data_IF_402916575819
#
_entry.id   IF_402916575819
#
_cell.length_a   1.000
_cell.length_b   1.000
_cell.length_c   1.000
_cell.angle_alpha   90.00
_cell.angle_beta   90.00
_cell.angle_gamma   90.00
#
_symmetry.space_group_name_H-M   'P 1'
#
loop_
_entity.id
_entity.type
_entity.pdbx_description
1 polymer ?
#
# COMPACT_ATOMS: atom_id res chain seq x y z
N UNK A 1 28.31 33.13 -37.27
CA UNK A 1 28.52 31.68 -36.47
C UNK A 1 29.48 32.41 -35.48
N UNK A 2 28.70 32.62 -34.24
CA UNK A 2 29.54 32.51 -32.79
C UNK A 2 29.25 31.60 -31.91
N UNK A 3 30.43 30.99 -31.48
CA UNK A 3 30.29 30.10 -30.95
C UNK A 3 29.67 29.87 -29.43
N UNK A 4 29.32 29.16 -28.81
CA UNK A 4 28.71 28.06 -27.99
C UNK A 4 30.38 28.08 -26.89
N UNK A 5 29.87 28.77 -26.16
CA UNK A 5 30.31 28.39 -24.33
C UNK A 5 30.25 29.36 -23.02
N UNK A 6 28.74 28.64 -22.40
CA UNK A 6 28.42 29.47 -21.27
C UNK A 6 27.42 28.72 -20.32
N UNK A 7 27.65 27.32 -19.79
CA UNK A 7 26.76 26.66 -18.90
C UNK A 7 27.89 25.57 -18.64
N UNK A 8 28.67 26.23 -17.83
CA UNK A 8 29.41 24.93 -16.89
C UNK A 8 30.37 25.57 -15.54
N UNK A 9 29.13 26.18 -15.17
CA UNK A 9 30.11 27.01 -13.83
C UNK A 9 28.74 26.92 -12.40
N UNK A 10 27.78 26.20 -12.73
CA UNK A 10 26.99 26.65 -11.40
C UNK A 10 26.71 25.00 -10.87
N UNK A 11 27.56 24.29 -10.46
CA UNK A 11 27.11 23.34 -9.78
C UNK A 11 28.33 23.19 -9.00
N UNK A 12 29.53 23.86 -9.11
CA UNK A 12 30.49 23.65 -7.89
C UNK A 12 30.74 24.48 -6.91
N UNK A 13 29.91 25.23 -6.67
CA UNK A 13 29.68 26.30 -5.25
C UNK A 13 28.45 26.45 -4.51
N UNK A 14 28.03 25.13 -4.16
CA UNK A 14 27.04 25.20 -2.77
C UNK A 14 27.33 24.12 -2.03
N UNK A 15 28.90 23.21 -2.32
CA UNK A 15 29.55 22.44 -1.64
C UNK A 15 30.56 23.66 -0.27
N UNK A 16 30.84 25.08 -0.67
CA UNK A 16 31.65 24.91 0.02
C UNK A 16 31.75 26.35 0.74
N UNK A 17 30.86 26.71 1.20
CA UNK A 17 30.64 27.98 1.77
C UNK A 17 28.99 27.98 3.14
N UNK A 18 28.96 26.99 3.75
CA UNK A 18 28.27 27.39 5.06
C UNK A 18 29.86 27.19 6.27
N UNK A 19 31.06 27.37 6.50
CA UNK A 19 31.68 27.72 7.71
C UNK A 19 30.41 28.29 8.29
N UNK A 20 30.55 28.33 10.20
CA UNK A 20 30.29 28.59 10.88
C UNK A 20 28.58 28.02 11.80
N UNK A 21 28.98 27.05 12.51
CA UNK A 21 28.11 27.12 13.48
C UNK A 21 26.62 26.93 13.48
N UNK A 22 26.37 26.27 12.96
CA UNK A 22 25.01 25.54 13.09
C UNK A 22 24.98 23.99 13.49
N UNK A 23 24.17 24.00 14.54
CA UNK A 23 23.79 22.54 15.09
C UNK A 23 22.27 21.86 14.20
N UNK A 24 22.05 22.19 12.99
CA UNK A 24 21.04 21.70 12.22
C UNK A 24 22.04 20.80 11.45
N UNK A 25 22.17 19.52 11.81
CA UNK A 25 22.47 18.67 10.96
C UNK A 25 21.53 18.34 10.09
N UNK A 26 21.65 18.75 9.00
CA UNK A 26 21.19 18.69 7.66
C UNK A 26 21.10 16.61 7.52
N UNK A 27 20.11 16.34 7.98
CA UNK A 27 20.03 14.77 7.94
C UNK A 27 20.50 13.84 6.49
N UNK A 28 21.40 13.12 6.87
CA UNK A 28 22.05 12.17 5.85
C UNK A 28 20.85 11.84 4.63
N UNK A 29 21.18 12.08 3.09
CA UNK A 29 20.29 11.76 2.07
C UNK A 29 19.94 10.71 2.02
N UNK A 30 18.54 9.85 2.36
CA UNK A 30 17.91 8.72 2.37
C UNK A 30 17.02 8.55 1.40
N UNK A 31 17.10 7.80 0.67
CA UNK A 31 15.71 6.87 -0.56
C UNK A 31 14.94 6.14 0.75
N UNK A 32 13.61 6.65 0.45
CA UNK A 32 12.39 5.79 1.02
C UNK A 32 11.40 4.36 -0.14
N UNK A 33 11.38 4.04 0.42
CA UNK A 33 10.58 2.30 0.18
C UNK A 33 9.71 2.30 1.28
N UNK A 34 8.74 1.35 0.69
CA UNK A 34 7.73 1.10 1.65
C UNK A 34 6.72 -0.33 1.18
N UNK A 35 6.43 -1.15 2.64
CA UNK A 35 5.48 -1.72 2.01
C UNK A 35 3.87 -1.77 2.07
N UNK A 36 3.35 -2.10 1.43
CA UNK A 36 1.83 -1.42 1.07
C UNK A 36 0.69 -2.38 0.92
N UNK A 37 -0.02 -2.93 2.16
CA UNK A 37 -1.71 -3.32 1.71
C UNK A 37 -2.07 -3.38 2.94
N UNK A 38 -2.74 -1.57 2.74
CA UNK A 38 -2.38 -0.41 3.15
C UNK A 38 -0.95 -0.89 4.21
N UNK A 39 -0.54 0.20 4.53
CA UNK A 39 0.97 0.46 5.44
C UNK A 39 0.96 -0.56 6.44
N UNK A 40 1.66 -1.01 5.87
CA UNK A 40 2.48 -2.83 6.41
C UNK A 40 3.40 -2.39 7.88
N UNK A 41 3.17 -2.06 9.12
CA UNK A 41 4.71 -2.00 10.13
C UNK A 41 5.19 -3.60 10.09
N UNK A 42 6.43 -2.96 10.79
CA UNK A 42 7.34 -4.43 11.18
C UNK A 42 8.13 -5.33 10.14
N UNK A 43 7.75 -5.06 8.72
CA UNK A 43 8.36 -5.81 7.50
C UNK A 43 9.94 -5.41 7.11
N UNK A 44 10.61 -6.27 7.15
CA UNK A 44 11.93 -6.40 6.52
C UNK A 44 12.38 -6.57 5.65
N UNK A 45 13.29 -6.62 4.62
CA UNK A 45 13.23 -6.54 3.40
C UNK A 45 15.14 -6.75 3.31
N UNK A 46 15.51 -7.17 1.80
CA UNK A 46 16.59 -6.43 1.30
C UNK A 46 16.47 -5.63 -0.34
N UNK A 47 17.78 -5.03 -0.80
CA UNK A 47 17.51 -4.71 -2.01
C UNK A 47 18.85 -5.28 -2.38
N UNK A 48 18.48 -5.34 -4.23
CA UNK A 48 19.94 -5.57 -5.16
C UNK A 48 19.91 -4.40 -6.29
N UNK A 49 21.32 -3.60 -6.71
CA UNK A 49 21.42 -3.08 -7.89
C UNK A 49 22.36 -3.98 -8.74
N UNK A 50 22.14 -3.06 -10.05
CA UNK A 50 22.94 -3.73 -11.13
C UNK A 50 24.59 -3.74 -11.33
N UNK A 51 24.87 -2.70 -10.23
CA UNK A 51 26.10 -2.58 -9.72
C UNK A 51 26.70 -4.09 -8.55
N UNK A 52 25.92 -4.78 -8.21
CA UNK A 52 25.80 -5.60 -7.71
C UNK A 52 26.05 -5.50 -5.70
N UNK A 53 25.49 -4.20 -5.97
CA UNK A 53 25.12 -3.61 -4.18
C UNK A 53 24.19 -4.30 -3.67
N UNK A 54 24.50 -5.09 -2.95
CA UNK A 54 22.96 -5.59 -2.21
C UNK A 54 22.70 -5.30 -0.68
N UNK A 55 22.31 -5.45 0.00
CA UNK A 55 21.69 -5.20 1.38
C UNK A 55 20.38 -5.18 1.91
N UNK A 56 19.96 -4.86 3.20
CA UNK A 56 18.93 -5.38 4.32
C UNK A 56 18.31 -3.93 4.11
N UNK A 57 16.87 -4.14 3.89
CA UNK A 57 15.79 -3.34 4.57
C UNK A 57 15.66 -2.94 5.93
N UNK A 58 16.01 -2.07 6.63
CA UNK A 58 15.05 -2.26 8.25
C UNK A 58 13.75 -2.09 7.76
N UNK A 59 13.12 -2.63 9.44
CA UNK A 59 11.60 -2.79 9.51
C UNK A 59 11.15 -1.36 9.10
N UNK A 60 9.79 -2.00 8.44
CA UNK A 60 8.94 -0.72 7.89
C UNK A 60 8.29 -0.23 9.32
N UNK A 61 8.58 1.32 9.28
CA UNK A 61 8.04 2.32 10.75
C UNK A 61 5.96 2.24 10.54
N UNK A 62 5.13 2.62 11.13
CA UNK A 62 3.80 2.63 11.42
C UNK A 62 3.26 2.93 9.94
N UNK A 63 4.12 3.84 9.41
CA UNK A 63 3.72 4.13 8.08
C UNK A 63 3.88 3.91 6.86
N UNK A 64 4.51 2.10 7.13
CA UNK A 64 4.97 1.10 6.05
C UNK A 64 6.21 1.51 4.95
N UNK A 65 7.22 2.74 5.89
CA UNK A 65 8.20 3.09 5.60
C UNK A 65 9.41 2.75 5.95
N UNK A 66 10.56 2.11 5.14
CA UNK A 66 11.58 1.90 5.66
C UNK A 66 12.89 2.92 4.48
N UNK A 67 14.13 3.46 5.53
CA UNK A 67 14.69 4.19 5.08
C UNK A 67 16.35 3.58 4.92
N UNK A 68 17.22 4.02 3.64
CA UNK A 68 18.09 3.60 3.04
C UNK A 68 19.23 4.22 2.68
N UNK A 69 20.07 4.57 3.16
CA UNK A 69 21.15 5.46 3.35
C UNK A 69 22.11 5.20 2.21
N UNK A 70 22.33 3.64 1.57
CA UNK A 70 23.05 3.21 0.68
C UNK A 70 23.30 4.34 -0.42
N UNK A 71 24.19 4.60 -1.33
CA UNK A 71 24.61 5.87 -1.78
C UNK A 71 24.39 4.93 -3.44
N UNK A 72 24.20 3.87 -3.77
CA UNK A 72 23.56 3.28 -4.96
C UNK A 72 21.97 3.44 -4.56
N UNK A 73 21.72 3.07 -4.19
CA UNK A 73 20.29 3.41 -3.79
C UNK A 73 19.44 4.62 -4.12
N UNK A 74 20.51 5.72 -3.24
CA UNK A 74 19.96 7.11 -2.97
C UNK A 74 20.09 7.61 -4.55
N UNK A 75 21.07 7.63 -5.29
CA UNK A 75 21.36 8.31 -6.30
C UNK A 75 21.50 7.73 -7.58
N UNK A 76 20.94 6.21 -7.66
CA UNK A 76 20.40 5.38 -9.17
C UNK A 76 19.36 4.22 -8.54
N UNK A 77 17.90 4.68 -7.49
CA UNK A 77 17.10 3.83 -7.16
C UNK A 77 16.69 2.89 -8.29
N UNK A 78 16.46 3.57 -9.67
CA UNK A 78 15.73 3.07 -10.47
C UNK A 78 16.53 1.76 -10.97
N UNK A 79 18.19 1.23 -10.90
CA UNK A 79 19.12 0.38 -10.85
C UNK A 79 18.61 -0.92 -9.96
N UNK A 80 17.60 -0.66 -8.92
CA UNK A 80 17.49 -1.80 -7.97
C UNK A 80 16.31 -1.88 -7.54
N UNK A 81 15.89 -3.57 -7.39
CA UNK A 81 14.78 -4.26 -6.86
C UNK A 81 15.20 -4.27 -5.40
N UNK A 82 13.60 -3.90 -5.03
CA UNK A 82 13.48 -4.05 -3.58
C UNK A 82 12.73 -5.69 -3.38
N UNK A 83 12.60 -6.05 -2.35
CA UNK A 83 11.77 -6.95 -1.60
C UNK A 83 11.88 -6.95 0.01
N UNK A 84 10.44 -6.75 0.35
CA UNK A 84 9.85 -7.37 1.98
C UNK A 84 9.54 -8.76 1.84
N UNK A 85 9.74 -9.17 2.55
CA UNK A 85 9.80 -10.33 3.63
C UNK A 85 8.93 -10.87 4.45
N UNK A 86 8.75 -12.23 4.18
CA UNK A 86 8.05 -12.47 5.81
C UNK A 86 8.84 -12.27 6.71
N UNK A 87 8.22 -11.30 8.07
CA UNK A 87 8.75 -11.35 8.53
C UNK A 87 7.81 -11.27 9.79
N UNK A 88 8.38 -11.88 11.26
CA UNK A 88 7.38 -12.00 12.16
C UNK A 88 6.86 -10.73 13.33
N UNK A 89 5.59 -11.38 13.46
CA UNK A 89 4.49 -9.31 13.80
C UNK A 89 4.43 -8.66 13.18
N UNK A 90 4.54 -8.36 11.27
CA UNK A 90 4.22 -7.96 10.55
C UNK A 90 2.88 -7.60 10.89
N UNK A 91 2.24 -6.52 10.51
CA UNK A 91 0.99 -6.40 10.31
C UNK A 91 0.47 -5.19 9.74
N UNK A 92 -0.49 -5.01 8.97
CA UNK A 92 -1.42 -3.97 8.44
C UNK A 92 -1.95 -3.02 9.35
N UNK A 93 -1.57 -1.84 9.55
CA UNK A 93 -1.49 -0.87 10.21
C UNK A 93 -3.33 -0.36 10.40
N UNK A 94 -3.47 -0.21 8.90
CA UNK A 94 -5.29 0.12 9.00
C UNK A 94 -5.82 -1.04 9.20
N UNK A 95 -5.66 -1.83 9.83
CA UNK A 95 -7.04 -3.08 10.22
C UNK A 95 -6.48 -4.23 11.47
N UNK A 96 -5.13 -4.38 11.55
CA UNK A 96 -4.84 -5.11 12.28
C UNK A 96 -4.67 -6.92 11.93
N UNK A 97 -4.74 -6.86 10.25
CA UNK A 97 -4.56 -8.10 10.10
C UNK A 97 -2.80 -8.58 9.58
N UNK A 98 -2.51 -9.75 10.28
CA UNK A 98 -1.40 -10.27 10.68
C UNK A 98 -0.94 -10.98 9.04
N UNK A 99 0.09 -9.59 8.97
CA UNK A 99 1.25 -9.69 7.46
C UNK A 99 2.62 -10.63 7.60
N UNK A 100 2.73 -11.70 8.40
CA UNK A 100 4.10 -12.19 8.58
C UNK A 100 4.02 -13.21 7.64
N UNK A 101 3.25 -13.77 7.22
CA UNK A 101 3.41 -14.94 5.89
C UNK A 101 3.70 -13.86 4.32
N UNK A 102 3.16 -12.76 4.51
CA UNK A 102 3.63 -12.18 3.36
C UNK A 102 4.54 -11.68 2.36
N UNK A 103 4.86 -11.63 1.18
CA UNK A 103 6.29 -11.00 0.87
C UNK A 103 5.50 -10.37 -0.26
N UNK A 104 6.26 -8.90 -0.43
CA UNK A 104 6.04 -8.30 -1.64
C UNK A 104 7.72 -7.93 -2.22
N UNK A 105 7.14 -7.30 -3.65
CA UNK A 105 8.47 -7.21 -4.53
C UNK A 105 8.41 -6.26 -4.97
N UNK A 106 9.55 -5.21 -5.90
CA UNK A 106 8.83 -3.82 -6.44
C UNK A 106 9.96 -4.10 -7.71
N UNK A 107 9.59 -3.78 -8.52
CA UNK A 107 10.56 -4.26 -10.26
C UNK A 107 11.93 -3.34 -9.69
N UNK A 108 12.92 -4.02 -10.45
CA UNK A 108 13.87 -3.11 -10.93
C UNK A 108 13.57 -1.85 -12.01
N UNK A 109 13.79 -0.79 -12.01
CA UNK A 109 13.36 0.08 -13.45
C UNK A 109 12.36 1.00 -13.21
N UNK A 110 11.72 0.83 -11.88
CA UNK A 110 10.24 1.38 -11.58
C UNK A 110 10.36 2.16 -10.70
N UNK A 111 11.51 2.09 -9.97
CA UNK A 111 11.99 3.04 -8.41
C UNK A 111 12.26 4.36 -9.35
N UNK A 112 12.41 5.55 -8.63
CA UNK A 112 12.84 6.56 -9.52
C UNK A 112 13.44 7.48 -8.63
N UNK A 113 14.37 8.64 -8.57
CA UNK A 113 15.02 9.46 -7.94
C UNK A 113 13.40 10.80 -7.33
N UNK A 114 13.48 11.10 -5.89
CA UNK A 114 12.62 12.20 -4.91
C UNK A 114 11.27 11.39 -4.89
N UNK A 115 11.37 9.52 -5.28
CA UNK A 115 9.99 9.10 -5.14
C UNK A 115 10.00 7.51 -4.48
N UNK A 116 9.02 7.30 -3.33
CA UNK A 116 9.01 6.41 -2.79
C UNK A 116 8.91 5.08 -3.64
N UNK A 117 9.81 3.76 -3.64
CA UNK A 117 8.95 2.96 -4.09
C UNK A 117 8.44 1.98 -3.04
N UNK A 118 7.07 1.54 -3.77
CA UNK A 118 6.33 1.40 -3.00
C UNK A 118 6.12 -0.43 -3.05
N UNK A 119 6.57 -1.57 -2.51
CA UNK A 119 6.15 -2.74 -2.80
C UNK A 119 4.88 -3.18 -2.65
N UNK A 120 3.96 -3.45 -3.24
CA UNK A 120 2.42 -3.76 -2.54
C UNK A 120 2.20 -5.58 -3.51
N UNK A 121 0.98 -5.89 -3.25
CA UNK A 121 0.45 -7.01 -3.84
C UNK A 121 0.75 -6.95 -5.48
N UNK A 122 0.38 -6.70 -5.85
CA UNK A 122 0.55 -5.71 -7.31
C UNK A 122 1.60 -5.49 -8.19
N UNK A 123 3.10 -4.84 -7.57
CA UNK A 123 3.87 -4.69 -7.90
C UNK A 123 4.94 -6.29 -7.58
N UNK A 124 4.05 -6.65 -6.68
CA UNK A 124 5.10 -8.51 -6.38
C UNK A 124 3.88 -9.13 -7.81
N UNK A 125 3.43 -9.07 -7.92
CA UNK A 125 2.67 -9.87 -9.41
C UNK A 125 3.09 -9.34 -10.37
N UNK A 126 3.16 -8.22 -10.54
CA UNK A 126 4.55 -7.90 -11.81
C UNK A 126 5.90 -7.96 -12.03
N UNK A 127 6.21 -7.99 -10.25
CA UNK A 127 7.95 -8.98 -10.85
C UNK A 127 7.75 -10.17 -10.64
N UNK A 128 6.53 -11.16 -10.28
CA UNK A 128 6.57 -12.12 -10.85
C UNK A 128 6.07 -12.76 -12.32
N UNK A 129 5.75 -11.75 -13.00
CA UNK A 129 5.75 -11.52 -14.60
C UNK A 129 6.81 -11.29 -15.39
N UNK A 130 8.06 -10.35 -14.54
CA UNK A 130 8.84 -9.47 -15.30
C UNK A 130 9.92 -10.87 -14.93
N UNK A 131 9.87 -11.44 -14.11
CA UNK A 131 11.21 -12.81 -13.64
C UNK A 131 12.27 -11.91 -13.63
N UNK A 132 12.38 -11.09 -12.68
CA UNK A 132 13.84 -9.99 -12.31
C UNK A 132 14.15 -9.16 -13.89
N UNK A 133 13.55 -9.12 -14.71
CA UNK A 133 13.93 -8.12 -15.98
C UNK A 133 13.16 -6.90 -15.60
N UNK A 134 13.93 -6.07 -16.10
CA UNK A 134 13.48 -4.47 -15.76
C UNK A 134 11.50 -3.95 -16.22
N UNK A 135 11.28 -3.30 -15.52
CA UNK A 135 10.13 -3.02 -15.43
C UNK A 135 9.46 -2.26 -16.68
N UNK A 136 8.21 -3.14 -17.38
CA UNK A 136 7.76 -3.09 -18.52
C UNK A 136 6.49 -2.32 -18.72
N UNK A 137 5.97 -1.27 -18.84
CA UNK A 137 5.12 -0.69 -18.92
C UNK A 137 3.71 -1.36 -19.46
N UNK A 138 3.99 -2.37 -20.33
CA UNK A 138 2.99 -3.14 -20.84
C UNK A 138 2.70 -4.11 -20.70
N UNK A 139 3.31 -5.25 -19.40
CA UNK A 139 3.50 -5.82 -18.88
C UNK A 139 2.82 -5.20 -17.20
N UNK A 140 3.13 -4.51 -17.08
CA UNK A 140 2.28 -4.07 -15.97
C UNK A 140 0.40 -3.87 -16.19
N UNK A 141 0.47 -2.92 -17.52
CA UNK A 141 -0.93 -2.70 -18.20
C UNK A 141 -1.38 -4.14 -18.18
N UNK A 142 -0.74 -5.08 -18.44
CA UNK A 142 -1.64 -6.52 -19.25
C UNK A 142 -2.00 -7.05 -17.27
N UNK A 143 -1.15 -6.67 -16.41
CA UNK A 143 -1.47 -7.37 -15.29
C UNK A 143 -3.14 -6.78 -14.21
N UNK A 144 -2.93 -5.43 -14.89
CA UNK A 144 -4.01 -4.22 -14.56
C UNK A 144 -5.37 -4.76 -15.06
N UNK A 145 -5.13 -5.42 -16.19
CA UNK A 145 -6.40 -5.36 -16.68
C UNK A 145 -6.75 -6.79 -16.61
N UNK A 146 -5.91 -7.91 -16.05
CA UNK A 146 -6.61 -9.62 -16.17
C UNK A 146 -6.85 -9.27 -14.26
N UNK A 147 -6.58 -8.53 -13.71
CA UNK A 147 -7.35 -8.15 -12.14
C UNK A 147 -8.24 -7.32 -12.24
N UNK A 148 -8.72 -7.00 -13.55
CA UNK A 148 -9.82 -6.16 -13.58
C UNK A 148 -10.03 -4.45 -13.19
N UNK A 149 -8.56 -3.93 -13.55
CA UNK A 149 -8.00 -2.49 -12.30
C UNK A 149 -7.39 -1.83 -13.54
N UNK A 150 -7.89 -2.41 -15.05
CA UNK A 150 -7.37 -1.91 -16.58
C UNK A 150 -8.35 -0.51 -16.33
N UNK A 151 -9.86 -0.09 -16.31
CA UNK A 151 -10.07 1.12 -15.89
C UNK A 151 -9.40 2.45 -15.11
N UNK A 152 -8.45 2.35 -14.10
CA UNK A 152 -7.62 3.05 -13.38
C UNK A 152 -7.14 3.74 -14.66
N UNK A 153 -6.01 2.85 -15.57
CA UNK A 153 -5.61 3.53 -16.73
C UNK A 153 -6.43 4.67 -18.23
N UNK A 154 -7.79 3.79 -18.26
CA UNK A 154 -8.56 4.04 -19.14
C UNK A 154 -9.31 5.30 -18.89
N UNK A 155 -9.63 5.72 -17.62
CA UNK A 155 -10.20 6.41 -16.97
C UNK A 155 -9.21 7.89 -16.77
N UNK A 156 -8.09 8.18 -16.74
CA UNK A 156 -7.21 8.68 -16.56
C UNK A 156 -7.13 8.93 -14.86
N UNK A 157 -7.59 7.50 -14.34
CA UNK A 157 -6.91 8.25 -12.92
C UNK A 157 -5.47 8.03 -12.49
N UNK A 158 -4.93 7.66 -12.95
CA UNK A 158 -3.47 7.85 -13.24
C UNK A 158 -2.68 7.55 -14.66
N UNK A 159 -1.82 8.44 -14.48
CA UNK A 159 -1.42 8.59 -16.18
C UNK A 159 -0.43 7.25 -16.50
N UNK A 160 -0.26 6.45 -15.74
CA UNK A 160 0.39 5.03 -16.03
C UNK A 160 0.47 4.23 -15.05
N UNK A 161 0.65 3.16 -15.21
CA UNK A 161 0.71 1.71 -14.37
C UNK A 161 2.02 2.69 -13.59
N UNK A 162 3.00 2.80 -14.00
CA UNK A 162 4.00 3.30 -12.75
C UNK A 162 3.79 4.47 -12.02
N UNK A 163 2.57 5.39 -12.91
CA UNK A 163 2.33 6.30 -11.29
C UNK A 163 1.50 5.80 -10.39
N UNK A 164 0.57 5.08 -10.74
CA UNK A 164 -0.24 4.33 -10.08
C UNK A 164 0.50 3.53 -8.28
N UNK A 165 1.63 3.04 -9.05
CA UNK A 165 2.32 2.07 -8.07
C UNK A 165 3.30 2.74 -7.34
N UNK A 166 3.37 3.94 -8.22
CA UNK A 166 4.16 5.25 -7.12
C UNK A 166 3.66 5.65 -6.03
N UNK A 167 2.16 6.35 -6.41
CA UNK A 167 1.33 7.11 -5.62
C UNK A 167 0.29 5.68 -5.28
N UNK A 168 0.16 4.68 -5.00
CA UNK A 168 -1.05 3.91 -4.84
C UNK A 168 -2.20 4.48 -4.08
N UNK A 169 -1.63 5.45 -2.57
CA UNK A 169 -2.59 5.49 -1.59
C UNK A 169 -3.12 6.66 -2.03
N UNK A 170 -2.69 7.49 -2.79
CA UNK A 170 -2.73 9.21 -3.22
C UNK A 170 -4.40 9.09 -4.18
N UNK A 171 -3.82 7.90 -5.35
CA UNK A 171 -4.88 7.66 -6.00
C UNK A 171 -6.25 7.15 -5.66
N UNK A 172 -5.55 6.23 -4.54
CA UNK A 172 -7.04 5.75 -3.94
C UNK A 172 -8.01 6.19 -3.55
N UNK A 173 -7.51 7.13 -2.66
CA UNK A 173 -8.02 8.22 -1.59
C UNK A 173 -8.73 9.40 -2.59
N UNK A 174 -8.41 9.02 -3.73
CA UNK A 174 -8.98 10.03 -4.91
C UNK A 174 -10.59 9.41 -5.55
N UNK A 175 -10.40 7.96 -5.67
CA UNK A 175 -11.09 7.23 -6.35
C UNK A 175 -12.95 7.59 -5.71
N UNK A 176 -13.58 7.52 -6.96
CA UNK A 176 -15.28 6.84 -6.26
C UNK A 176 -14.87 6.33 -5.47
N UNK A 177 -16.20 6.28 -4.75
CA UNK A 177 -16.34 5.09 -3.74
C UNK A 177 -16.18 3.49 -4.42
N UNK A 178 -16.96 2.97 -5.25
CA UNK A 178 -17.24 1.73 -6.17
C UNK A 178 -15.68 1.52 -6.71
N UNK A 179 -15.55 2.31 -7.37
CA UNK A 179 -13.69 1.89 -7.83
C UNK A 179 -12.28 1.70 -6.65
N UNK A 180 -12.78 2.71 -5.58
CA UNK A 180 -11.91 2.69 -4.30
C UNK A 180 -12.12 1.37 -3.66
N UNK A 181 -13.67 0.66 -3.62
CA UNK A 181 -13.54 -0.31 -2.97
C UNK A 181 -13.34 -1.85 -3.86
N UNK A 182 -13.19 -1.56 -4.80
CA UNK A 182 -12.82 -1.96 -6.00
C UNK A 182 -10.89 -2.75 -6.34
N UNK A 183 -10.37 -1.34 -6.30
CA UNK A 183 -9.11 -1.66 -5.51
C UNK A 183 -8.62 -2.37 -4.50
N UNK A 184 -9.18 -1.38 -3.18
CA UNK A 184 -9.27 -2.21 -1.93
C UNK A 184 -9.22 -3.61 -1.65
N UNK A 185 -10.42 -4.47 -2.27
CA UNK A 185 -10.81 -5.58 -1.79
C UNK A 185 -10.07 -6.38 -3.12
N UNK A 186 -9.36 -5.73 -5.00
CA UNK A 186 -8.99 -6.80 -5.51
C UNK A 186 -6.93 -6.70 -4.81
N UNK A 187 -6.59 -5.69 -4.06
CA UNK A 187 -5.06 -5.88 -3.50
C UNK A 187 -5.24 -6.73 -2.10
N UNK A 188 -6.37 -6.28 -1.43
CA UNK A 188 -6.80 -7.49 -0.37
C UNK A 188 -6.42 -9.00 -0.58
N UNK A 189 -7.45 -9.34 -1.61
CA UNK A 189 -7.44 -10.82 -1.99
C UNK A 189 -6.32 -11.04 -2.66
N UNK A 190 -5.89 -10.27 -3.64
CA UNK A 190 -4.52 -10.89 -4.16
C UNK A 190 -3.28 -10.75 -3.38
N UNK A 191 -2.95 -10.57 -2.23
CA UNK A 191 -2.17 -10.46 -1.13
C UNK A 191 -2.26 -12.06 -0.65
N UNK A 192 -3.63 -12.08 -0.59
CA UNK A 192 -3.48 -13.59 0.18
C UNK A 192 -3.24 -15.06 -0.65
N UNK A 193 -3.99 -14.75 -2.37
CA UNK A 193 -3.70 -15.51 -2.84
C UNK A 193 -2.11 -15.72 -2.98
N UNK A 194 -1.46 -14.75 -3.69
CA UNK A 194 -0.04 -14.73 -3.46
C UNK A 194 0.67 -15.55 -2.24
N UNK A 195 0.49 -15.63 -1.17
CA UNK A 195 0.71 -16.33 0.11
C UNK A 195 0.43 -17.48 -0.03
N UNK A 196 -0.71 -18.25 -0.46
CA UNK A 196 -0.92 -19.82 -0.38
C UNK A 196 -0.94 -20.42 -1.79
N UNK A 197 -0.55 -19.09 -3.00
CA UNK A 197 -0.23 -19.77 -4.81
C UNK A 197 0.86 -19.18 -5.15
N UNK A 198 1.57 -18.93 -4.13
CA UNK A 198 3.17 -18.42 -4.80
C UNK A 198 4.05 -19.23 -6.02
N UNK A 199 3.86 -20.44 -5.98
CA UNK A 199 4.26 -21.53 -7.25
C UNK A 199 3.53 -21.33 -8.67
N UNK A 200 2.24 -20.64 -8.53
CA UNK A 200 1.51 -20.57 -10.02
C UNK A 200 2.19 -19.45 -10.51
N UNK A 201 1.55 -19.27 -12.10
CA UNK A 201 1.72 -18.31 -12.61
C UNK A 201 1.18 -17.10 -12.38
N UNK A 202 1.60 -15.72 -12.75
CA UNK A 202 1.06 -14.67 -12.45
C UNK A 202 -0.70 -14.19 -13.61
N UNK A 203 -0.60 -15.00 -14.69
CA UNK A 203 -1.98 -15.28 -15.16
C UNK A 203 -3.28 -16.45 -14.24
N UNK A 204 -2.31 -17.01 -13.77
CA UNK A 204 -3.69 -18.13 -12.95
C UNK A 204 -4.06 -17.98 -11.25
N UNK A 205 -3.04 -16.73 -10.81
CA UNK A 205 -2.63 -15.31 -9.63
C UNK A 205 -3.96 -14.54 -10.17
N UNK A 206 -3.60 -13.90 -11.07
CA UNK A 206 -4.30 -12.68 -11.33
C UNK A 206 -6.14 -13.11 -11.56
N UNK A 207 -6.09 -14.60 -12.65
CA UNK A 207 -7.51 -15.00 -12.85
C UNK A 207 -8.09 -15.52 -11.66
N UNK A 208 -7.62 -16.02 -10.74
CA UNK A 208 -8.41 -16.15 -9.16
C UNK A 208 -8.59 -15.24 -8.21
N UNK A 209 -7.71 -14.35 -8.19
CA UNK A 209 -7.69 -12.73 -7.53
C UNK A 209 -9.28 -12.00 -7.96
N UNK A 210 -9.37 -11.82 -9.66
CA UNK A 210 -10.11 -11.01 -9.98
C UNK A 210 -11.28 -11.95 -10.13
N UNK A 211 -11.72 -13.29 -9.57
CA UNK A 211 -12.99 -14.12 -9.38
C UNK A 211 -13.37 -13.89 -8.19
N UNK A 212 -12.11 -13.81 -7.19
CA UNK A 212 -12.54 -14.25 -5.85
C UNK A 212 -13.04 -12.53 -5.04
N UNK A 213 -12.09 -11.27 -5.99
CA UNK A 213 -12.82 -10.20 -6.19
C UNK A 213 -14.22 -9.76 -6.15
N UNK A 214 -14.47 -9.97 -7.71
CA UNK A 214 -16.06 -10.57 -7.76
C UNK A 214 -16.90 -11.06 -6.40
N UNK A 215 -16.34 -12.11 -6.03
CA UNK A 215 -17.59 -12.34 -5.42
C UNK A 215 -17.22 -11.67 -3.89
N UNK A 216 -16.15 -11.09 -3.50
CA UNK A 216 -16.20 -9.80 -2.58
C UNK A 216 -16.99 -8.63 -2.67
N UNK A 217 -16.96 -8.03 -3.36
CA UNK A 217 -17.54 -7.17 -4.26
C UNK A 217 -19.07 -7.35 -3.94
N UNK A 218 -19.41 -8.30 -4.73
CA UNK A 218 -21.07 -9.09 -4.78
C UNK A 218 -21.39 -9.10 -2.85
N UNK A 219 -20.73 -9.26 -1.91
CA UNK A 219 -21.20 -9.39 -0.57
C UNK A 219 -21.13 -8.00 0.05
N UNK A 220 -20.28 -7.24 -0.37
CA UNK A 220 -18.86 -6.29 0.84
C UNK A 220 -19.14 -4.85 -0.84
N UNK A 221 -20.14 -4.66 -0.95
CA UNK A 221 -20.00 -3.26 -2.35
C UNK A 221 -19.25 -2.48 -1.94
N UNK A 222 -18.77 -2.03 -0.44
CA UNK A 222 -18.38 -0.74 -0.11
C UNK A 222 -17.54 -1.22 0.84
N UNK A 223 -16.66 -2.47 0.48
CA UNK A 223 -15.58 -2.66 0.80
C UNK A 223 -14.34 -1.56 1.33
N UNK A 224 -13.98 -1.67 2.28
CA UNK A 224 -13.53 -2.21 3.61
C UNK A 224 -14.70 -2.45 4.51
N UNK A 225 -16.09 -1.52 4.07
CA UNK A 225 -17.04 -1.72 4.85
C UNK A 225 -18.46 -2.78 4.32
N UNK A 226 -18.64 -3.37 6.21
CA UNK A 226 -19.46 -4.30 5.73
C UNK A 226 -21.32 -4.16 5.78
N UNK A 227 -21.79 -4.66 5.07
CA UNK A 227 -23.66 -4.25 4.92
C UNK A 227 -23.66 -4.52 6.66
N UNK A 228 -24.63 -3.04 6.80
CA UNK A 228 -25.11 -2.97 8.57
C UNK A 228 -23.85 -2.07 9.22
N UNK A 229 -22.74 -1.65 8.72
CA UNK A 229 -21.51 -0.81 9.21
C UNK A 229 -20.84 -1.41 10.20
N UNK A 230 -19.39 -0.70 10.37
CA UNK A 230 -18.33 -1.51 10.72
C UNK A 230 -17.06 -1.50 9.35
N UNK A 231 -15.76 -1.65 10.04
CA UNK A 231 -14.99 -1.85 8.76
C UNK A 231 -14.52 -3.23 8.95
N UNK A 232 -14.35 -4.16 8.20
CA UNK A 232 -13.92 -5.57 7.69
C UNK A 232 -12.28 -5.69 7.20
N UNK A 233 -11.61 -7.18 7.56
CA UNK A 233 -10.34 -7.31 6.24
C UNK A 233 -11.30 -9.02 6.16
N UNK A 234 -10.74 -9.17 5.25
CA UNK A 234 -10.55 -10.69 4.76
C UNK A 234 -9.25 -11.33 5.01
N UNK A 235 -9.15 -12.55 5.20
CA UNK A 235 -8.17 -13.21 5.63
C UNK A 235 -8.57 -14.50 5.02
N UNK A 236 -7.93 -14.53 3.83
CA UNK A 236 -8.20 -15.79 2.62
C UNK A 236 -6.73 -17.05 2.97
N UNK A 237 -6.13 -16.41 3.49
CA UNK A 237 -4.71 -17.06 3.82
C UNK A 237 -4.70 -18.40 4.49
N UNK A 238 -5.96 -18.47 5.91
CA UNK A 238 -6.50 -18.51 6.21
C UNK A 238 -7.39 -20.12 5.82
N UNK A 239 -7.41 -20.20 4.79
CA UNK A 239 -8.80 -20.62 3.99
C UNK A 239 -8.03 -21.27 2.50
N UNK A 240 -6.67 -21.79 2.91
CA UNK A 240 -5.78 -21.97 1.30
C UNK A 240 -6.67 -22.90 0.39
N UNK A 241 -7.43 -23.75 0.96
CA UNK A 241 -8.43 -24.96 0.13
C UNK A 241 -8.79 -24.27 -1.05
N UNK A 242 -9.67 -23.01 -0.25
CA UNK A 242 -10.71 -22.17 -0.73
C UNK A 242 -10.09 -21.42 -2.16
N UNK A 243 -8.83 -20.76 -1.80
CA UNK A 243 -8.08 -20.29 -2.92
C UNK A 243 -7.52 -21.32 -3.80
N UNK A 244 -7.30 -22.36 -3.49
CA UNK A 244 -6.68 -23.56 -4.23
C UNK A 244 -7.75 -24.04 -5.35
N UNK A 245 -9.18 -23.91 -5.08
CA UNK A 245 -9.71 -24.56 -5.33
C UNK A 245 -10.73 -23.48 -6.64
N UNK A 246 -10.48 -22.36 -6.48
CA UNK A 246 -11.08 -21.18 -7.50
C UNK A 246 -9.74 -21.29 -8.43
N UNK A 247 -8.23 -21.39 -7.90
CA UNK A 247 -7.11 -21.51 -9.47
C UNK A 247 -7.54 -23.08 -9.92
N UNK A 248 -8.33 -23.99 -9.17
CA UNK A 248 -8.66 -25.02 -9.76
C UNK A 248 -9.36 -25.24 -11.09
N UNK A 249 -10.65 -24.45 -10.56
CA UNK A 249 -11.33 -24.16 -11.79
C UNK A 249 -12.24 -22.36 -11.03
N UNK A 250 -11.72 -21.53 -11.99
CA UNK A 250 -11.74 -20.70 -12.13
C UNK A 250 -13.04 -20.02 -13.02
N UNK A 251 -13.73 -20.71 -13.27
CA UNK A 251 -15.38 -20.37 -14.04
C UNK A 251 -16.44 -20.66 -13.43
N UNK A 252 -16.18 -21.36 -11.96
CA UNK A 252 -17.09 -21.80 -10.50
C UNK A 252 -17.46 -21.04 -9.95
N UNK A 253 -18.87 -20.54 -9.33
CA UNK A 253 -19.39 -20.03 -8.95
C UNK A 253 -18.39 -19.30 -7.66
N UNK A 254 -18.25 -18.54 -7.02
CA UNK A 254 -17.07 -18.36 -5.88
C UNK A 254 -18.26 -17.51 -4.62
N UNK A 255 -18.53 -18.05 -3.63
CA UNK A 255 -18.65 -17.66 -2.40
C UNK A 255 -18.11 -18.06 -1.58
N UNK A 256 -17.48 -16.46 -0.67
CA UNK A 256 -16.40 -16.03 0.34
C UNK A 256 -17.12 -17.07 1.48
N UNK A 257 -15.90 -17.78 2.17
CA UNK A 257 -16.22 -18.32 3.45
C UNK A 257 -16.11 -17.22 4.46
N UNK A 258 -17.49 -17.62 5.48
CA UNK A 258 -17.87 -16.69 6.43
C UNK A 258 -16.82 -16.44 7.68
N UNK A 259 -15.94 -17.73 7.79
CA UNK A 259 -14.89 -17.56 8.32
C UNK A 259 -13.56 -16.73 7.90
N UNK A 260 -13.35 -16.12 6.74
CA UNK A 260 -12.68 -15.39 6.33
C UNK A 260 -12.72 -13.61 7.12
N UNK A 261 -14.08 -13.70 6.88
CA UNK A 261 -14.48 -12.19 7.36
C UNK A 261 -13.73 -11.89 9.11
N UNK A 262 -13.18 -11.23 8.84
CA UNK A 262 -12.63 -10.70 10.51
C UNK A 262 -12.75 -8.45 10.66
N UNK A 263 -13.11 -8.74 11.52
CA UNK A 263 -13.23 -7.07 12.33
C UNK A 263 -11.89 -6.77 12.11
N UNK A 264 -12.22 -5.34 11.58
CA UNK A 264 -10.72 -4.39 11.65
C UNK A 264 -10.28 -3.38 12.76
N UNK A 265 -9.15 -3.97 13.48
CA UNK A 265 -8.55 -3.20 14.65
C UNK A 265 -7.51 -2.55 14.10
N UNK A 266 -7.49 -1.07 13.90
CA UNK A 266 -6.33 -0.42 13.58
C UNK A 266 -5.17 -0.46 14.68
N UNK A 267 -3.94 -0.76 14.21
CA UNK A 267 -3.02 -0.34 15.11
C UNK A 267 -3.04 0.97 15.54
N UNK A 268 -2.78 1.54 16.57
CA UNK A 268 -2.53 2.65 17.22
C UNK A 268 -1.19 3.80 17.07
N UNK A 269 -1.85 4.62 16.35
CA UNK A 269 -0.57 5.58 15.83
C UNK A 269 0.38 5.98 17.58
N UNK A 270 1.63 5.98 17.28
CA UNK A 270 1.99 5.88 18.53
C UNK A 270 2.49 7.31 18.62
N UNK A 271 1.98 8.19 17.64
CA UNK A 271 1.98 10.29 18.18
C UNK A 271 0.51 10.37 18.04
N UNK A 272 -0.25 9.80 18.25
CA UNK A 272 -1.46 9.52 19.46
C UNK A 272 -2.39 10.10 18.46
N UNK A 273 -2.31 10.14 16.87
CA UNK A 273 -3.30 10.84 15.99
C UNK A 273 -4.12 9.23 15.73
N UNK A 274 -4.77 8.54 16.39
CA UNK A 274 -5.79 7.69 16.02
C UNK A 274 -6.92 8.02 15.50
N UNK A 275 -7.02 7.99 14.51
CA UNK A 275 -8.13 9.05 13.25
C UNK A 275 -9.36 7.90 13.90
N UNK A 276 -9.89 8.48 15.23
CA UNK A 276 -11.69 7.54 15.48
C UNK A 276 -12.73 8.52 14.88
N UNK A 277 -13.22 8.44 13.76
CA UNK A 277 -14.43 8.45 13.24
C UNK A 277 -15.37 8.13 14.23
N UNK A 278 -15.44 9.56 15.53
CA UNK A 278 -16.42 9.40 16.55
C UNK A 278 -17.42 9.44 16.03
N UNK A 279 -18.83 8.60 15.75
CA UNK A 279 -20.48 8.60 15.70
C UNK A 279 -20.65 9.86 16.16
N UNK A 280 -20.96 10.71 15.20
CA UNK A 280 -22.10 12.07 15.67
C UNK A 280 -23.30 11.52 15.20
N UNK A 281 -23.75 10.54 15.99
CA UNK A 281 -25.66 10.02 15.33
C UNK A 281 -26.34 11.11 16.14
N UNK A 282 -27.43 11.98 15.92
CA UNK A 282 -28.74 11.90 16.37
C UNK A 282 -29.22 13.66 17.28
N UNK A 283 -28.75 14.50 16.00
CA UNK A 283 -29.98 15.37 16.08
C UNK A 283 -31.98 14.63 16.77
N UNK A 284 -32.33 15.43 17.47
CA UNK A 284 -33.56 14.68 17.42
C UNK A 284 -33.87 15.50 19.54
N UNK A 285 -34.57 16.98 19.36
CA UNK A 285 -35.08 17.73 20.24
C UNK A 285 -36.89 17.37 20.62
N UNK A 286 -36.78 17.91 21.86
CA UNK A 286 -38.21 18.31 22.28
C UNK A 286 -38.18 19.19 23.18
N UNK A 287 -39.21 20.21 23.08
CA UNK A 287 -39.39 21.50 23.65
C UNK A 287 -39.73 21.46 25.26
N UNK A 288 -39.01 22.54 25.63
CA UNK A 288 -39.83 22.65 27.51
C UNK A 288 -39.27 23.99 27.62
N UNK A 289 -39.78 24.55 27.51
CA UNK A 289 -40.44 26.65 28.00
C UNK A 289 -40.19 26.06 29.53
N UNK A 290 -40.01 27.18 30.28
CA UNK A 290 -40.21 27.84 31.69
C UNK A 290 -40.21 26.97 33.15
N UNK A 291 -39.52 27.95 34.08
CA UNK A 291 -40.25 28.29 35.07
C UNK A 291 -39.24 27.52 36.30
N UNK A 292 -38.92 28.39 37.32
CA UNK A 292 -39.39 28.79 38.57
C UNK A 292 -38.24 27.50 39.62
N UNK A 293 -37.37 28.52 39.99
CA UNK A 293 -37.32 28.97 41.28
C UNK A 293 -36.95 27.90 42.65
N UNK A 294 -35.56 28.27 43.14
CA UNK A 294 -35.55 28.08 44.93
C UNK A 294 -35.41 26.84 45.88
N UNK A 295 -34.24 26.99 46.18
CA UNK A 295 -33.80 26.19 47.37
C UNK A 295 -32.75 25.46 47.32
N UNK A 296 -31.55 25.48 48.08
CA UNK A 296 -31.35 26.42 49.37
C UNK A 296 -29.95 26.00 49.44
N UNK A 297 -29.03 26.34 50.78
CA UNK A 297 -27.66 25.92 50.87
C UNK A 297 -26.93 26.73 51.32
N UNK A 298 -26.73 26.82 52.73
CA UNK A 298 -26.15 27.48 53.93
C UNK A 298 -25.25 26.55 54.43
N UNK A 299 -24.32 26.63 54.17
CA UNK A 299 -23.20 26.04 55.06
C UNK A 299 -21.44 26.36 55.00
N UNK A 300 -21.17 27.14 54.97
CA UNK A 300 -19.19 27.08 55.26
C UNK A 300 -19.25 28.97 55.28
#
# INVERSE_FOLDING_TARGET
MKYKILALSVVGAILGGCGSDNTNSVPAPSYETMAYDPAIMGMKGTFSCDNGVTGLLEATSYKGVSKIAETTVVDTPETCAFAYNKTPDAVDVSNGKDMSNVSYKFPKGLAALGKTATASPLSTLIEKELDGQPYNNSVGEQILNDLGLGDLINKGRATSVADFLRRTQEIIEDLPADEASQVSATTAVLSDVLVVSSDKSAAEISKASAKITEAVIKSYPDYPKKPGGGEIYLDLAENPSFIEDVIANPEADVTIPPSAEQESKPVPDPDGDNGGTGGTGGTGGTNGAGGGSNGGGTGG
#
